data_IF_462839214731
#
_entry.id   IF_462839214731
#
_cell.length_a   1.000
_cell.length_b   1.000
_cell.length_c   1.000
_cell.angle_alpha   90.00
_cell.angle_beta   90.00
_cell.angle_gamma   90.00
#
_symmetry.space_group_name_H-M   'P 1'
#
loop_
_entity.id
_entity.type
_entity.pdbx_description
1 polymer ?
#
# COMPACT_ATOMS: atom_id res chain seq x y z
N UNK A 1 5.81 -9.58 32.26
CA UNK A 1 5.64 -8.25 31.96
C UNK A 1 4.78 -7.59 32.19
N UNK A 2 5.02 -6.66 32.48
CA UNK A 2 3.03 -5.89 32.92
C UNK A 2 2.51 -5.35 31.51
N UNK A 3 1.13 -5.81 31.43
CA UNK A 3 0.80 -5.67 30.32
C UNK A 3 0.50 -4.34 29.88
N UNK A 4 0.52 -3.22 30.57
CA UNK A 4 0.50 -1.68 30.37
C UNK A 4 1.83 -1.45 29.73
N UNK A 5 2.82 -2.11 30.24
CA UNK A 5 4.14 -1.41 29.68
C UNK A 5 4.44 -2.23 28.19
N UNK A 6 3.65 -3.63 27.73
CA UNK A 6 3.89 -4.40 26.31
C UNK A 6 2.93 -3.51 25.83
N UNK A 7 1.81 -2.84 26.09
CA UNK A 7 0.82 -2.44 24.65
C UNK A 7 1.55 -0.99 24.55
N UNK A 8 2.31 0.12 25.52
CA UNK A 8 2.74 1.11 25.09
C UNK A 8 3.82 0.70 24.17
N UNK A 9 4.90 -0.29 24.43
CA UNK A 9 5.98 -0.55 23.56
C UNK A 9 5.30 -0.75 21.96
N UNK A 10 3.94 -1.92 22.50
CA UNK A 10 3.75 -2.00 20.99
C UNK A 10 3.10 -0.99 20.59
N UNK A 11 2.56 0.35 20.70
CA UNK A 11 2.13 1.62 20.06
C UNK A 11 3.50 2.33 19.46
N UNK A 12 4.27 2.49 19.81
CA UNK A 12 5.67 2.55 20.10
C UNK A 12 5.98 2.16 18.76
N UNK A 13 6.39 1.24 18.47
CA UNK A 13 6.79 -0.20 17.72
C UNK A 13 5.60 0.19 16.39
N UNK A 14 4.67 0.19 16.64
CA UNK A 14 3.67 0.49 15.54
C UNK A 14 4.20 1.90 14.90
N UNK A 15 4.19 2.95 15.67
CA UNK A 15 4.58 4.48 15.03
C UNK A 15 5.65 4.55 14.69
N UNK A 16 6.59 3.62 14.99
CA UNK A 16 8.22 3.97 14.29
C UNK A 16 7.66 3.24 13.34
N UNK A 17 7.10 1.99 13.04
CA UNK A 17 6.95 1.55 11.52
C UNK A 17 6.25 2.29 10.76
N UNK A 18 5.46 2.69 11.33
CA UNK A 18 3.80 3.67 10.11
C UNK A 18 5.44 4.73 9.83
N UNK A 19 6.13 5.51 10.65
CA UNK A 19 7.03 6.37 9.95
C UNK A 19 8.19 5.56 8.66
N UNK A 20 8.42 4.96 9.13
CA UNK A 20 9.74 4.26 7.96
C UNK A 20 8.74 3.77 7.27
N UNK A 21 7.96 2.96 7.24
CA UNK A 21 6.94 2.92 5.69
C UNK A 21 6.90 3.81 5.01
N UNK A 22 6.22 5.30 5.72
CA UNK A 22 5.84 6.53 4.69
C UNK A 22 6.82 6.87 4.14
N UNK A 23 8.47 7.28 4.84
CA UNK A 23 9.70 7.53 4.63
C UNK A 23 9.71 7.18 3.11
N UNK A 24 10.38 5.43 3.57
CA UNK A 24 10.70 4.44 2.58
C UNK A 24 9.90 4.38 1.64
N UNK A 25 8.86 4.45 1.52
CA UNK A 25 7.75 4.71 0.29
C UNK A 25 8.15 6.20 -0.38
N UNK A 26 8.59 6.93 0.07
CA UNK A 26 8.87 8.47 -0.81
C UNK A 26 10.04 7.97 -1.83
N UNK A 27 10.95 7.09 -1.11
CA UNK A 27 12.29 6.79 -1.89
C UNK A 27 12.33 5.54 -3.34
N UNK A 28 11.29 4.44 -2.70
CA UNK A 28 11.25 3.76 -2.87
C UNK A 28 10.04 3.03 -3.78
N UNK A 29 10.06 2.35 -5.53
CA UNK A 29 8.54 1.62 -5.18
C UNK A 29 8.01 0.81 -4.64
N UNK A 30 7.05 0.95 -4.62
CA UNK A 30 6.13 0.06 -3.18
C UNK A 30 4.96 -0.96 -4.01
N UNK A 31 4.54 -1.81 -2.92
CA UNK A 31 2.91 -2.41 -3.51
C UNK A 31 1.85 -1.75 -3.37
N UNK A 32 0.47 -1.63 -4.25
CA UNK A 32 -0.34 -0.74 -4.53
C UNK A 32 -1.08 -1.04 -2.63
N UNK A 33 -0.96 -2.27 -1.54
CA UNK A 33 -1.42 -2.22 -0.62
C UNK A 33 -0.54 -1.54 1.02
N UNK A 34 0.92 -1.18 0.04
CA UNK A 34 1.67 -0.19 0.95
C UNK A 34 0.99 1.45 0.81
N UNK A 35 1.19 1.96 -0.20
CA UNK A 35 0.22 3.01 -0.58
C UNK A 35 -1.16 3.27 -0.20
N UNK A 36 -2.25 1.62 0.22
CA UNK A 36 -3.61 2.19 0.76
C UNK A 36 -3.54 2.57 2.38
N UNK A 37 -2.24 1.21 2.53
CA UNK A 37 -2.02 1.64 4.35
C UNK A 37 -1.63 3.01 4.31
N UNK A 38 -0.51 3.70 3.51
CA UNK A 38 -0.06 4.89 4.34
C UNK A 38 -1.47 5.97 3.48
N UNK A 39 -2.12 5.50 2.80
CA UNK A 39 -3.37 6.63 2.81
C UNK A 39 -4.53 6.31 4.18
N UNK A 40 -4.01 5.64 4.69
CA UNK A 40 -5.10 5.46 6.11
C UNK A 40 -6.03 4.03 6.12
N UNK A 41 -6.06 3.59 5.10
CA UNK A 41 -6.75 2.11 4.98
C UNK A 41 -6.79 1.42 6.03
N UNK A 42 -7.46 0.40 6.70
CA UNK A 42 -7.60 -0.65 7.82
C UNK A 42 -7.48 -1.87 6.90
N UNK A 43 -6.90 -3.10 7.48
CA UNK A 43 -6.51 -4.51 6.62
C UNK A 43 -7.60 -4.76 5.30
N UNK A 44 -8.83 -5.06 5.55
CA UNK A 44 -9.41 -5.70 5.13
C UNK A 44 -9.89 -4.16 3.67
N UNK A 45 -9.91 -3.53 4.06
CA UNK A 45 -9.98 -1.42 3.29
C UNK A 45 -9.15 -1.80 2.25
N UNK A 46 -7.59 -1.84 2.96
CA UNK A 46 -6.28 -1.87 2.05
C UNK A 46 -6.30 -2.88 1.00
N UNK A 47 -6.95 -4.18 1.43
CA UNK A 47 -6.96 -5.38 0.44
C UNK A 47 -7.54 -5.18 -0.47
N UNK A 48 -9.37 -4.70 -0.63
CA UNK A 48 -10.39 -4.68 -1.53
C UNK A 48 -9.45 -2.81 -2.13
N UNK A 49 -9.18 -2.05 -1.91
CA UNK A 49 -8.79 -0.87 -2.30
C UNK A 49 -7.33 -1.08 -3.27
N UNK A 50 -6.39 -1.83 -2.84
CA UNK A 50 -5.54 -2.32 -3.77
C UNK A 50 -5.69 -3.33 -4.99
N UNK A 51 -6.82 -4.25 -5.12
CA UNK A 51 -7.42 -4.70 -5.77
C UNK A 51 -7.80 -3.89 -7.22
N UNK A 52 -8.80 -2.94 -6.49
CA UNK A 52 -9.77 -2.28 -7.32
C UNK A 52 -8.55 -1.16 -8.18
N UNK A 53 -7.38 -0.91 -7.28
CA UNK A 53 -6.86 -0.03 -8.20
C UNK A 53 -5.78 -1.22 -9.13
N UNK A 54 -5.38 -1.84 -8.54
CA UNK A 54 -4.46 -2.95 -9.66
C UNK A 54 -5.41 -3.44 -11.26
N UNK A 55 -6.89 -3.49 -10.63
CA UNK A 55 -7.83 -3.18 -11.80
C UNK A 55 -7.83 -1.93 -13.07
N UNK A 56 -7.42 -0.81 -12.24
CA UNK A 56 -7.73 0.38 -13.02
C UNK A 56 -5.92 0.37 -13.72
N UNK A 57 -4.86 0.04 -12.88
CA UNK A 57 -3.44 -0.39 -13.40
C UNK A 57 -3.60 -1.07 -14.68
N UNK A 58 -3.85 -2.50 -14.73
CA UNK A 58 -3.67 -3.01 -15.61
C UNK A 58 -4.74 -2.51 -16.98
N UNK A 59 -5.96 -2.12 -17.08
CA UNK A 59 -6.40 -1.08 -18.13
C UNK A 59 -5.51 -0.43 -19.05
N UNK A 60 -5.20 0.59 -17.81
CA UNK A 60 -3.82 1.77 -18.39
C UNK A 60 -2.84 1.10 -18.96
N UNK A 61 -2.38 0.25 -18.19
CA UNK A 61 -1.17 -0.63 -19.00
C UNK A 61 -1.21 -0.85 -20.33
N UNK A 62 -2.49 -1.38 -20.83
CA UNK A 62 -2.73 -1.47 -22.13
C UNK A 62 -2.22 -0.19 -23.31
N UNK A 63 -3.32 0.46 -23.05
CA UNK A 63 -2.34 2.19 -23.51
C UNK A 63 -1.20 2.53 -23.10
N UNK A 64 -1.01 2.68 -21.98
CA UNK A 64 0.46 3.63 -21.09
C UNK A 64 1.66 2.19 -20.82
N UNK A 65 2.23 1.59 -21.36
CA UNK A 65 3.28 0.58 -20.92
C UNK A 65 3.92 1.12 -19.87
N UNK A 66 4.41 2.31 -20.15
CA UNK A 66 5.05 2.58 -18.73
C UNK A 66 4.56 2.67 -17.18
N UNK A 67 3.35 2.63 -17.48
CA UNK A 67 2.59 2.51 -15.70
C UNK A 67 2.56 0.80 -15.10
N UNK A 68 3.37 0.36 -15.71
CA UNK A 68 4.07 -1.08 -15.71
C UNK A 68 4.63 -1.08 -14.52
N UNK A 69 4.66 -1.75 -13.28
CA UNK A 69 5.16 -1.44 -12.42
C UNK A 69 6.14 -2.34 -12.04
N UNK A 70 7.43 -2.68 -11.53
CA UNK A 70 8.32 -3.55 -11.44
C UNK A 70 7.58 -4.63 -10.98
N UNK A 71 8.96 -6.04 -10.83
CA UNK A 71 8.37 -6.80 -10.62
C UNK A 71 9.11 -7.22 -8.99
N UNK A 72 8.81 -7.47 -7.85
CA UNK A 72 9.31 -7.94 -6.93
C UNK A 72 8.89 -8.88 -6.00
N UNK A 73 9.46 -9.18 -4.90
CA UNK A 73 8.80 -10.03 -3.67
C UNK A 73 8.65 -9.78 -2.36
N UNK A 74 7.32 -10.10 -1.95
CA UNK A 74 6.91 -10.23 -0.74
C UNK A 74 7.43 -11.90 0.23
N UNK A 75 7.31 -11.23 1.32
CA UNK A 75 7.74 -12.81 2.31
C UNK A 75 6.71 -12.99 2.85
N UNK A 76 5.90 -13.81 3.13
CA UNK A 76 4.67 -14.53 4.10
C UNK A 76 5.36 -15.55 4.94
N UNK A 77 5.51 -15.17 6.14
CA UNK A 77 5.08 -16.37 7.12
C UNK A 77 3.86 -17.51 6.90
N UNK A 78 3.96 -18.48 6.48
CA UNK A 78 3.13 -19.45 6.78
C UNK A 78 2.30 -19.87 8.32
N UNK A 79 1.23 -20.41 8.53
CA UNK A 79 0.76 -20.30 9.56
C UNK A 79 1.16 -21.38 10.18
N UNK A 80 2.00 -22.62 9.57
CA UNK A 80 2.28 -23.76 9.63
C UNK A 80 3.91 -23.87 9.99
N UNK A 81 4.49 -22.74 10.15
CA UNK A 81 5.99 -22.83 10.75
C UNK A 81 6.73 -21.69 10.43
N UNK A 82 8.18 -22.23 10.83
CA UNK A 82 9.37 -20.58 10.73
C UNK A 82 9.14 -20.72 9.27
N UNK A 83 8.30 -21.18 8.54
CA UNK A 83 8.58 -21.43 6.47
C UNK A 83 7.89 -20.31 6.22
N UNK A 84 9.04 -19.52 5.36
CA UNK A 84 8.58 -18.18 4.72
C UNK A 84 8.57 -18.37 3.29
N UNK A 85 7.00 -17.81 3.04
CA UNK A 85 7.13 -17.97 1.37
C UNK A 85 7.31 -17.08 0.73
N UNK A 86 7.81 -17.09 -0.46
CA UNK A 86 8.28 -15.72 -1.47
C UNK A 86 6.49 -15.54 -2.00
N UNK A 87 6.33 -14.22 -2.23
CA UNK A 87 5.20 -14.11 -3.14
C UNK A 87 5.50 -13.32 -4.18
N UNK A 88 5.40 -13.48 -5.57
CA UNK A 88 5.39 -12.44 -6.39
C UNK A 88 4.57 -11.26 -6.18
N UNK A 89 5.23 -9.92 -6.52
CA UNK A 89 4.31 -8.68 -5.98
C UNK A 89 5.16 -7.76 -6.84
N UNK A 90 4.08 -6.56 -7.64
CA UNK A 90 4.35 -5.40 -8.18
C UNK A 90 4.49 -4.42 -7.74
N UNK A 91 5.71 -3.60 -7.65
CA UNK A 91 6.07 -2.58 -7.11
C UNK A 91 5.60 -1.41 -8.11
N UNK A 92 5.39 0.15 -7.42
CA UNK A 92 4.70 0.98 -8.19
C UNK A 92 6.10 1.92 -7.85
N UNK A 93 5.75 2.66 -8.46
CA UNK A 93 6.44 4.57 -7.99
C UNK A 93 5.04 5.12 -7.69
N UNK A 94 5.94 6.39 -6.70
CA UNK A 94 4.74 7.44 -6.47
C UNK A 94 3.53 7.77 -7.57
N UNK A 95 4.72 8.28 -8.74
CA UNK A 95 4.19 8.68 -9.92
C UNK A 95 3.43 8.04 -10.52
N UNK A 96 3.40 6.47 -10.84
CA UNK A 96 2.76 5.42 -11.35
C UNK A 96 1.39 5.03 -10.41
N UNK A 97 1.63 5.43 -9.08
CA UNK A 97 0.39 5.12 -8.35
C UNK A 97 -0.49 6.67 -8.07
N UNK A 98 -0.02 7.55 -8.58
CA UNK A 98 -0.65 9.11 -8.78
C UNK A 98 -1.65 9.12 -9.93
N UNK A 99 -1.25 8.80 -11.04
CA UNK A 99 -2.02 8.52 -12.59
C UNK A 99 -2.82 6.97 -11.89
N UNK A 100 -2.82 6.10 -11.72
CA UNK A 100 -3.86 4.99 -11.08
C UNK A 100 -4.30 5.60 -10.57
N UNK A 101 -3.94 6.17 -9.17
CA UNK A 101 -5.40 6.82 -8.38
C UNK A 101 -6.34 7.83 -8.89
N UNK A 102 -5.69 8.87 -9.95
CA UNK A 102 -6.37 9.56 -10.85
C UNK A 102 -7.40 9.32 -11.43
N UNK A 103 -7.04 8.30 -12.64
CA UNK A 103 -8.38 7.61 -13.34
C UNK A 103 -8.83 6.71 -12.65
N UNK A 104 -8.68 6.78 -11.17
CA UNK A 104 -9.69 5.23 -10.63
C UNK A 104 -10.89 6.31 -10.02
N UNK A 105 -12.14 5.57 -10.29
CA UNK A 105 -13.50 6.66 -9.93
C UNK A 105 -14.38 5.98 -9.31
N UNK A 106 -14.51 5.80 -7.54
CA UNK A 106 -14.85 4.75 -6.83
C UNK A 106 -16.04 5.10 -7.19
N UNK A 107 -16.91 4.67 -6.68
CA UNK A 107 -18.25 4.74 -6.47
C UNK A 107 -18.73 4.68 -5.27
N UNK A 108 -18.15 4.00 -4.03
CA UNK A 108 -18.37 3.75 -2.61
C UNK A 108 -17.33 5.44 -1.73
N UNK A 109 -18.20 5.90 -0.94
CA UNK A 109 -17.92 6.76 -0.05
C UNK A 109 -16.91 6.60 0.56
N UNK A 110 -16.11 5.25 1.13
CA UNK A 110 -15.19 5.07 1.80
C UNK A 110 -13.90 5.22 0.84
N UNK A 111 -14.11 4.46 -0.31
CA UNK A 111 -13.16 4.25 -1.44
C UNK A 111 -12.42 6.02 -1.97
N UNK A 112 -13.90 6.71 -2.17
CA UNK A 112 -13.46 8.15 -2.40
C UNK A 112 -12.66 9.05 -1.21
N UNK A 113 -12.96 8.36 -0.14
CA UNK A 113 -12.20 9.00 1.12
C UNK A 113 -10.39 8.77 0.97
N UNK A 114 -10.65 7.73 0.63
CA UNK A 114 -9.17 6.92 0.44
C UNK A 114 -8.32 7.28 -0.74
N UNK A 115 -9.00 7.34 -1.62
CA UNK A 115 -8.56 8.09 -3.00
C UNK A 115 -7.78 9.36 -2.57
N UNK A 116 -9.19 10.06 -2.21
CA UNK A 116 -8.48 11.36 -2.12
C UNK A 116 -7.44 11.46 -0.84
N UNK A 117 -7.16 10.62 0.28
CA UNK A 117 -5.92 10.63 1.06
C UNK A 117 -4.53 10.58 0.56
N UNK A 118 -4.82 9.50 -0.47
CA UNK A 118 -3.61 8.66 -1.32
C UNK A 118 -3.34 10.05 -2.32
N UNK A 119 -3.84 10.24 -3.07
CA UNK A 119 -3.70 11.65 -3.72
C UNK A 119 -3.02 12.43 -2.62
N UNK A 120 -3.57 12.84 -1.52
CA UNK A 120 -2.78 14.11 -0.78
C UNK A 120 -1.79 14.01 -0.03
N UNK A 121 -1.76 12.44 0.02
CA UNK A 121 -0.06 11.79 0.50
C UNK A 121 1.17 12.19 -0.51
N UNK A 122 0.53 12.02 -1.80
CA UNK A 122 1.25 11.53 -2.54
C UNK A 122 1.88 13.02 -3.54
N UNK A 123 1.02 14.29 -3.18
CA UNK A 123 1.74 15.58 -3.79
C UNK A 123 2.27 16.36 -2.82
N UNK A 124 2.13 15.88 -1.36
CA UNK A 124 3.21 16.42 0.02
C UNK A 124 4.32 16.06 0.07
N UNK A 125 5.15 15.79 -1.25
CA UNK A 125 6.91 15.53 -1.20
C UNK A 125 7.78 16.14 -2.49
#
# INVERSE_FOLDING_TARGET
>A
MNPRARKARATVRNRIRARHLAETAQERPRSLGTYALIAGATGYLAERFSDALRSVAKRLIKTRPELAGEPGVTHRTLSTGPTTEEVPTTRYTRHQVAEIATAYRPVKAEFRALRASLLASLASA
#
